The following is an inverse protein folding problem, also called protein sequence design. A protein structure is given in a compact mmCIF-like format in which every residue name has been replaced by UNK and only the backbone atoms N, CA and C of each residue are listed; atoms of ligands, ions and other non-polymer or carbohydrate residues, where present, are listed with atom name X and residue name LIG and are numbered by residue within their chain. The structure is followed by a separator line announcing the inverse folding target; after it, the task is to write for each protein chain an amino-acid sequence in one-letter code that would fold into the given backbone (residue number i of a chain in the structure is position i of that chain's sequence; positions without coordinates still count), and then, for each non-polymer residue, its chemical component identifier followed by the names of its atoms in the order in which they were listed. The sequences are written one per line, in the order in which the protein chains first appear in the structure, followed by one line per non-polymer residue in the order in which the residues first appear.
data_IF_458161437079
#
_entry.id   IF_458161437079
#
_cell.length_a   1.000
_cell.length_b   1.000
_cell.length_c   1.000
_cell.angle_alpha   90.00
_cell.angle_beta   90.00
_cell.angle_gamma   90.00
#
_symmetry.space_group_name_H-M   'P 1'
#
loop_
_entity.id
_entity.type
_entity.pdbx_description
1 polymer ?
#
# COMPACT_ATOMS: atom_id res chain seq x y z
N UNK A 1 -35.91 10.67 35.04
CA UNK A 1 -36.00 10.80 33.48
C UNK A 1 -34.19 10.61 33.53
N UNK A 2 -33.71 9.24 34.50
CA UNK A 2 -32.58 9.19 34.09
C UNK A 2 -32.10 7.89 32.87
N UNK A 3 -32.70 7.51 32.17
CA UNK A 3 -32.63 6.33 31.03
C UNK A 3 -31.51 6.50 30.06
N UNK A 4 -31.02 7.74 29.79
CA UNK A 4 -30.97 8.12 28.60
C UNK A 4 -29.04 8.14 28.57
N UNK A 5 -28.34 8.47 29.77
CA UNK A 5 -26.71 8.17 29.83
C UNK A 5 -26.36 6.32 29.93
N UNK A 6 -27.44 5.81 30.52
CA UNK A 6 -27.66 4.20 30.39
C UNK A 6 -27.27 3.35 29.05
N UNK A 7 -28.53 4.12 27.92
CA UNK A 7 -28.32 3.18 26.45
C UNK A 7 -26.87 3.43 25.96
N UNK A 8 -26.38 4.93 25.97
CA UNK A 8 -25.15 5.41 25.16
C UNK A 8 -23.94 4.43 25.77
N UNK A 9 -24.24 4.16 27.10
CA UNK A 9 -22.60 3.27 27.90
C UNK A 9 -23.18 2.04 26.93
N UNK A 10 -24.16 1.58 27.10
CA UNK A 10 -24.62 0.09 26.72
C UNK A 10 -24.43 -0.29 25.41
N UNK A 11 -24.45 0.99 24.36
CA UNK A 11 -24.23 0.82 22.95
C UNK A 11 -22.61 0.92 22.71
N UNK A 12 -21.79 1.39 23.56
CA UNK A 12 -20.53 1.32 23.17
C UNK A 12 -19.64 -0.03 23.55
N UNK A 13 -20.40 -0.72 24.97
CA UNK A 13 -20.29 -1.74 25.12
C UNK A 13 -19.65 -2.46 24.19
N UNK A 14 -21.33 -2.57 23.33
CA UNK A 14 -21.54 -3.66 22.41
C UNK A 14 -20.57 -3.49 21.29
N UNK A 15 -20.97 -2.05 21.27
CA UNK A 15 -19.90 -1.87 19.50
C UNK A 15 -18.17 -2.22 20.14
N UNK A 16 -17.83 -2.08 21.30
CA UNK A 16 -16.27 -2.40 22.05
C UNK A 16 -16.55 -4.40 21.79
N UNK A 17 -17.29 -4.72 22.24
CA UNK A 17 -17.15 -6.46 22.35
C UNK A 17 -17.33 -6.78 20.47
N UNK A 18 -18.08 -6.02 19.96
CA UNK A 18 -18.42 -6.78 18.70
C UNK A 18 -17.04 -6.24 17.97
N UNK A 19 -16.56 -5.24 17.88
CA UNK A 19 -15.38 -5.14 17.64
C UNK A 19 -13.98 -5.44 17.87
N UNK A 20 -14.02 -6.16 18.87
CA UNK A 20 -12.72 -7.32 19.93
C UNK A 20 -12.72 -8.50 19.09
N UNK A 21 -14.18 -8.80 18.69
CA UNK A 21 -14.21 -10.10 18.18
C UNK A 21 -14.20 -10.26 16.58
N UNK A 22 -14.07 -8.95 15.74
CA UNK A 22 -13.51 -8.95 14.48
C UNK A 22 -12.08 -8.37 14.07
N UNK A 23 -12.28 -7.87 15.62
CA UNK A 23 -10.58 -7.06 15.11
C UNK A 23 -9.31 -8.39 14.65
N UNK A 24 -9.30 -9.57 15.18
CA UNK A 24 -8.24 -10.53 14.34
C UNK A 24 -8.99 -10.60 13.07
N UNK A 25 -9.60 -10.96 12.94
CA UNK A 25 -10.00 -10.95 11.35
C UNK A 25 -9.74 -9.48 10.33
N UNK A 26 -9.95 -8.66 10.87
CA UNK A 26 -9.73 -7.56 10.24
C UNK A 26 -7.86 -7.45 10.15
N UNK A 27 -7.17 -7.58 11.28
CA UNK A 27 -5.82 -7.24 11.12
C UNK A 27 -5.33 -8.51 10.32
N UNK A 28 -5.84 -9.86 10.05
CA UNK A 28 -5.15 -10.90 9.00
C UNK A 28 -5.88 -10.45 7.51
N UNK A 29 -7.14 -9.82 7.40
CA UNK A 29 -7.05 -9.02 6.19
C UNK A 29 -6.27 -7.65 6.01
N UNK A 30 -6.17 -7.21 6.67
CA UNK A 30 -5.13 -5.79 6.53
C UNK A 30 -3.50 -6.51 6.19
N UNK A 31 -3.43 -7.46 7.12
CA UNK A 31 -2.17 -7.97 6.58
C UNK A 31 -2.00 -8.52 5.36
N UNK A 32 -2.84 -9.42 4.90
CA UNK A 32 -3.10 -9.97 3.35
C UNK A 32 -3.24 -9.32 2.64
N UNK A 33 -3.53 -7.96 2.65
CA UNK A 33 -4.10 -6.64 1.94
C UNK A 33 -2.31 -6.24 1.23
N UNK A 34 -2.30 -5.65 2.95
CA UNK A 34 -0.69 -5.05 2.34
C UNK A 34 0.52 -5.86 1.79
N UNK A 35 0.49 -7.26 2.24
CA UNK A 35 1.41 -8.04 1.36
C UNK A 35 1.48 -8.22 0.26
N UNK A 36 -0.01 -8.14 -0.42
CA UNK A 36 -0.34 -8.37 -1.82
C UNK A 36 0.02 -7.27 -2.40
N UNK A 37 -0.33 -5.78 -1.82
CA UNK A 37 -0.44 -4.96 -2.87
C UNK A 37 1.39 -4.50 -3.04
N UNK A 38 2.26 -4.48 -1.58
CA UNK A 38 3.69 -4.91 -1.58
C UNK A 38 4.51 -5.66 -2.68
N UNK A 39 3.69 -6.98 -2.84
CA UNK A 39 3.97 -7.99 -4.44
C UNK A 39 4.27 -7.32 -5.25
N UNK A 40 2.36 -6.91 -5.64
CA UNK A 40 2.40 -6.02 -7.05
C UNK A 40 3.12 -4.73 -7.04
N UNK A 41 3.47 -4.38 -6.43
CA UNK A 41 4.33 -2.68 -6.10
C UNK A 41 5.48 -3.29 -6.78
N UNK A 42 6.80 -4.05 -6.20
CA UNK A 42 7.81 -4.77 -6.65
C UNK A 42 7.47 -5.81 -7.76
N UNK A 43 6.63 -6.24 -8.00
CA UNK A 43 6.48 -7.13 -9.55
C UNK A 43 6.57 -6.11 -10.75
N UNK A 44 5.38 -4.72 -10.94
CA UNK A 44 5.31 -3.57 -11.18
C UNK A 44 7.02 -2.86 -11.79
N UNK A 45 7.55 -2.53 -10.74
CA UNK A 45 8.96 -2.14 -10.92
C UNK A 45 9.89 -3.16 -11.45
N UNK A 46 9.77 -4.01 -11.26
CA UNK A 46 10.58 -4.82 -11.88
C UNK A 46 10.19 -5.56 -13.52
N UNK A 47 9.01 -5.75 -13.47
CA UNK A 47 8.49 -5.87 -15.17
C UNK A 47 7.92 -4.81 -15.34
N UNK A 48 8.59 -3.35 -15.23
CA UNK A 48 8.05 -2.28 -16.11
C UNK A 48 9.15 -2.28 -17.36
N UNK A 49 7.85 -1.37 -17.51
CA UNK A 49 8.55 -0.40 -19.57
C UNK A 49 10.05 -0.06 -19.29
N UNK A 50 10.55 -0.01 -20.45
CA UNK A 50 12.24 0.39 -20.15
C UNK A 50 11.89 1.11 -21.80
N UNK A 51 11.28 2.36 -21.67
CA UNK A 51 11.29 2.86 -23.40
C UNK A 51 11.77 4.11 -23.15
N UNK A 52 12.31 4.50 -21.96
CA UNK A 52 13.20 5.95 -21.60
C UNK A 52 14.35 5.88 -22.22
N UNK A 53 15.21 7.23 -22.06
CA UNK A 53 16.58 7.30 -22.21
C UNK A 53 17.36 6.18 -21.86
N UNK A 54 18.24 5.83 -23.13
CA UNK A 54 19.16 4.83 -22.39
C UNK A 54 20.43 5.16 -21.79
N UNK A 55 21.31 5.17 -20.90
CA UNK A 55 22.85 5.44 -20.83
C UNK A 55 23.88 4.42 -20.05
N UNK A 56 25.16 4.82 -20.75
CA UNK A 56 25.76 4.10 -20.40
C UNK A 56 26.53 4.05 -19.26
N UNK A 57 26.46 2.82 -18.51
CA UNK A 57 27.24 2.82 -16.94
C UNK A 57 28.08 1.61 -17.01
N UNK A 58 29.63 1.96 -17.13
CA UNK A 58 30.88 1.44 -16.82
C UNK A 58 30.10 0.33 -18.47
N UNK A 59 30.51 -0.99 -18.08
CA UNK A 59 30.57 -1.80 -19.56
C UNK A 59 28.84 -2.40 -20.03
N UNK A 60 28.02 -1.94 -19.32
CA UNK A 60 26.43 -1.70 -19.51
C UNK A 60 25.95 -0.70 -20.27
N UNK A 61 24.70 -1.16 -20.70
CA UNK A 61 23.83 0.05 -21.01
C UNK A 61 22.63 -0.40 -20.19
N UNK A 62 21.66 0.61 -19.43
CA UNK A 62 20.67 0.94 -18.79
C UNK A 62 19.79 1.54 -19.41
N UNK A 63 18.55 1.17 -19.47
CA UNK A 63 17.16 1.65 -20.61
C UNK A 63 16.46 2.03 -18.82
N UNK A 64 16.28 3.50 -18.92
CA UNK A 64 15.40 4.24 -17.99
C UNK A 64 13.93 3.53 -18.15
N UNK A 65 12.91 3.71 -17.57
CA UNK A 65 11.67 4.32 -17.88
C UNK A 65 11.57 4.97 -18.34
N UNK A 66 10.53 5.42 -18.97
CA UNK A 66 9.81 6.87 -19.50
C UNK A 66 8.83 7.25 -18.63
N UNK A 67 8.47 8.78 -18.60
CA UNK A 67 7.85 9.67 -17.95
C UNK A 67 6.13 8.85 -17.79
N UNK A 68 5.68 8.49 -17.24
CA UNK A 68 4.27 7.91 -16.97
C UNK A 68 4.31 6.69 -16.95
N UNK A 69 5.68 5.60 -17.22
CA UNK A 69 5.28 4.28 -16.81
C UNK A 69 5.85 3.90 -15.47
N UNK A 70 5.96 2.75 -14.92
CA UNK A 70 6.34 2.36 -13.45
C UNK A 70 7.70 1.87 -13.54
N UNK A 71 8.01 3.31 -12.68
CA UNK A 71 9.77 3.20 -12.42
C UNK A 71 10.75 1.91 -12.26
N UNK A 72 11.88 1.99 -13.60
CA UNK A 72 12.56 0.46 -13.23
C UNK A 72 13.71 0.58 -12.42
N UNK A 73 13.63 0.00 -11.31
CA UNK A 73 14.75 -0.34 -10.89
C UNK A 73 16.20 -0.75 -11.41
N UNK A 74 17.12 0.29 -11.25
CA UNK A 74 18.30 0.35 -11.38
C UNK A 74 19.42 -0.86 -11.06
N UNK A 75 19.59 -0.71 -9.69
CA UNK A 75 20.40 -1.08 -8.51
C UNK A 75 19.69 -1.88 -7.39
N UNK A 76 18.57 -2.02 -7.55
CA UNK A 76 17.50 -2.50 -6.62
C UNK A 76 17.25 -1.66 -5.44
N UNK A 77 17.63 -0.65 -5.02
CA UNK A 77 17.09 0.25 -3.80
C UNK A 77 15.65 0.70 -3.91
N UNK A 78 15.17 1.08 -4.77
CA UNK A 78 13.39 1.11 -4.60
C UNK A 78 12.99 0.05 -4.21
N UNK A 79 12.68 -1.16 -4.86
CA UNK A 79 12.39 -2.43 -4.71
C UNK A 79 12.59 -2.64 -3.00
N UNK A 80 13.71 -2.65 -2.52
CA UNK A 80 14.49 -3.05 -1.22
C UNK A 80 14.16 -2.05 -0.50
N UNK A 81 13.27 -1.01 -0.88
CA UNK A 81 13.41 0.53 0.33
C UNK A 81 11.72 -0.18 0.79
N UNK A 82 11.02 -0.58 -0.15
CA UNK A 82 9.31 -0.91 0.01
C UNK A 82 9.10 -2.49 0.74
N UNK A 83 8.28 -1.47 2.25
CA UNK A 83 8.00 -2.38 3.34
C UNK A 83 6.41 -1.90 3.62
N UNK A 84 6.26 -2.86 4.71
CA UNK A 84 4.87 -2.49 5.44
C UNK A 84 4.86 -2.70 6.69
N UNK A 85 4.06 -2.17 7.56
CA UNK A 85 3.83 -1.87 8.34
C UNK A 85 2.17 -2.04 9.04
N UNK A 86 1.82 -2.89 10.18
CA UNK A 86 0.05 -2.71 10.47
C UNK A 86 0.46 -2.12 11.75
N UNK A 87 -0.24 -1.17 11.86
CA UNK A 87 -0.41 -0.25 13.37
C UNK A 87 -1.68 -0.46 13.97
N UNK A 88 -1.57 -0.97 15.22
CA UNK A 88 -3.10 -1.46 15.93
C UNK A 88 -3.29 -0.52 16.59
N UNK A 89 -4.41 0.03 16.07
CA UNK A 89 -4.93 1.65 17.14
C UNK A 89 -6.23 1.10 17.70
N UNK A 90 -6.78 0.68 19.26
CA UNK A 90 -7.80 0.33 19.74
C UNK A 90 -9.23 0.12 19.06
N UNK A 91 -9.94 1.07 17.92
CA UNK A 91 -10.91 1.05 16.95
C UNK A 91 -10.60 0.72 15.30
N UNK A 92 -9.12 0.97 15.42
CA UNK A 92 -8.73 1.06 14.24
C UNK A 92 -7.38 0.40 13.58
N UNK A 93 -7.70 -0.06 12.25
CA UNK A 93 -6.21 -0.93 12.09
C UNK A 93 -5.35 -0.40 11.03
N UNK A 94 -4.69 -0.06 10.64
CA UNK A 94 -4.07 0.75 9.57
C UNK A 94 -2.81 -0.23 9.08
N UNK A 95 -2.74 -0.55 7.60
CA UNK A 95 -2.07 -0.95 7.05
C UNK A 95 -0.97 -0.06 6.27
N UNK A 96 -0.05 -0.40 6.03
CA UNK A 96 0.84 1.14 5.72
C UNK A 96 2.05 0.36 4.51
N UNK A 97 2.28 1.39 3.59
CA UNK A 97 3.49 0.15 2.61
C UNK A 97 4.33 1.78 2.22
N UNK A 98 5.60 1.35 3.14
CA UNK A 98 6.46 2.51 2.92
C UNK A 98 7.86 2.43 2.08
N UNK A 99 8.33 3.69 1.10
CA UNK A 99 8.81 3.43 0.25
C UNK A 99 10.02 4.18 0.79
N UNK A 100 10.88 3.94 1.58
CA UNK A 100 12.05 4.91 2.24
C UNK A 100 13.26 5.07 0.98
N UNK A 101 13.57 4.63 0.08
CA UNK A 101 14.26 5.21 -1.27
C UNK A 101 14.11 6.75 -1.21
N UNK A 102 15.21 7.19 -1.08
CA UNK A 102 15.22 8.83 -1.31
C UNK A 102 15.08 9.48 -2.52
N UNK A 103 15.02 8.91 -3.50
CA UNK A 103 14.19 9.49 -4.96
C UNK A 103 12.74 8.78 -4.75
N UNK A 104 12.18 8.12 -3.98
CA UNK A 104 10.91 7.37 -4.16
C UNK A 104 9.13 8.26 -4.20
N UNK A 105 9.84 9.50 -3.54
CA UNK A 105 8.86 10.39 -3.49
C UNK A 105 8.89 11.21 -5.09
N UNK A 106 9.99 11.47 -5.37
CA UNK A 106 10.13 12.21 -6.52
C UNK A 106 10.08 11.53 -8.16
N UNK A 107 10.06 10.34 -7.56
CA UNK A 107 9.18 9.35 -8.73
C UNK A 107 7.77 8.97 -8.42
N UNK A 108 6.87 9.27 -7.55
CA UNK A 108 5.87 9.20 -7.43
C UNK A 108 5.16 10.57 -7.57
N UNK A 109 5.62 11.51 -7.06
CA UNK A 109 4.91 13.27 -7.47
C UNK A 109 5.37 13.75 -8.77
N UNK A 110 7.06 13.45 -8.84
CA UNK A 110 7.55 14.40 -9.89
C UNK A 110 7.99 15.36 -9.08
N UNK A 111 9.46 16.36 -10.26
CA UNK A 111 9.72 17.59 -9.53
C UNK A 111 9.76 18.55 -10.75
N UNK A 112 10.10 19.77 -10.44
CA UNK A 112 10.16 20.59 -11.67
C UNK A 112 10.96 20.20 -12.79
N UNK A 113 12.23 19.26 -12.47
CA UNK A 113 12.78 18.80 -13.44
C UNK A 113 12.64 17.33 -13.99
N UNK A 114 12.10 16.95 -13.24
CA UNK A 114 11.33 15.32 -13.66
C UNK A 114 9.67 14.89 -13.29
N UNK A 115 8.99 14.37 -15.02
CA UNK A 115 8.21 14.07 -14.56
C UNK A 115 7.62 12.93 -13.93
N UNK A 116 6.42 12.79 -13.45
CA UNK A 116 5.96 11.85 -12.35
C UNK A 116 5.79 10.10 -12.84
N UNK A 117 6.34 9.37 -12.04
CA UNK A 117 6.36 7.59 -12.62
C UNK A 117 6.05 6.98 -11.38
N UNK A 118 4.77 7.10 -11.01
CA UNK A 118 3.51 6.86 -9.81
C UNK A 118 3.50 5.20 -10.04
N UNK A 119 4.56 4.63 -8.96
CA UNK A 119 4.35 3.35 -8.89
C UNK A 119 3.00 3.15 -7.54
N UNK A 120 3.48 3.57 -6.23
CA UNK A 120 2.54 3.33 -5.03
C UNK A 120 0.99 3.24 -5.78
N UNK A 121 0.48 4.79 -5.59
CA UNK A 121 -1.02 4.96 -6.01
C UNK A 121 -1.62 4.04 -7.03
N UNK A 122 -0.83 4.38 -8.15
CA UNK A 122 -1.25 3.09 -9.08
C UNK A 122 -1.33 1.54 -9.22
N UNK A 123 -0.37 1.22 -8.08
CA UNK A 123 -0.46 -0.17 -7.89
C UNK A 123 -1.42 -0.34 -6.56
N UNK A 124 -2.17 0.66 -5.74
CA UNK A 124 -2.88 0.39 -4.91
C UNK A 124 -4.47 0.71 -5.53
N UNK A 125 -4.26 1.18 -6.82
CA UNK A 125 -5.66 1.39 -7.60
C UNK A 125 -5.99 0.17 -8.29
N UNK A 126 -5.10 -0.41 -9.24
CA UNK A 126 -4.87 -1.78 -9.56
C UNK A 126 -5.62 -2.99 -8.70
N UNK A 127 -4.93 -2.78 -7.70
CA UNK A 127 -5.18 -3.67 -6.49
C UNK A 127 -6.41 -3.42 -5.33
N UNK A 128 -7.45 -2.53 -5.97
CA UNK A 128 -8.29 -2.13 -4.68
C UNK A 128 -9.20 -3.51 -4.90
N UNK A 129 -9.97 -3.91 -6.06
CA UNK A 129 -10.72 -4.40 -6.03
C UNK A 129 -10.66 -5.90 -5.40
N UNK A 130 -9.25 -6.63 -5.30
CA UNK A 130 -8.88 -7.66 -4.99
C UNK A 130 -8.47 -7.27 -3.17
N UNK A 131 -7.97 -6.23 -3.01
CA UNK A 131 -8.31 -5.99 -1.48
C UNK A 131 -9.28 -6.32 -0.72
N UNK A 132 -10.46 -5.99 -1.46
CA UNK A 132 -11.87 -5.47 -1.30
C UNK A 132 -12.17 -7.15 -0.86
N UNK A 133 -11.80 -7.98 -1.85
CA UNK A 133 -12.33 -9.91 -2.22
C UNK A 133 -11.36 -9.92 -0.64
N UNK A 134 -10.42 -9.72 -0.99
CA UNK A 134 -9.73 -9.99 1.08
C UNK A 134 -10.86 -10.10 2.34
N UNK A 135 -10.84 -8.72 2.33
CA UNK A 135 -12.01 -8.02 3.27
C UNK A 135 -13.04 -9.10 3.52
N UNK A 136 -13.54 -9.08 2.16
CA UNK A 136 -14.85 -10.40 2.04
C UNK A 136 -14.54 -11.71 2.75
N UNK A 137 -13.26 -12.03 2.12
CA UNK A 137 -13.08 -13.61 2.47
C UNK A 137 -13.03 -13.89 4.32
N UNK A 138 -12.20 -12.85 5.02
CA UNK A 138 -12.44 -13.13 6.05
C UNK A 138 -13.76 -12.17 6.85
N UNK A 139 -14.19 -12.12 6.60
CA UNK A 139 -15.63 -12.01 7.29
C UNK A 139 -16.11 -10.50 7.93
N UNK A 140 -15.50 -9.42 6.89
CA UNK A 140 -15.13 -8.19 7.77
C UNK A 140 -16.43 -7.74 6.68
N UNK A 141 -16.01 -7.79 5.82
CA UNK A 141 -17.38 -7.36 4.70
C UNK A 141 -18.90 -8.16 4.13
N UNK A 142 -19.54 -8.00 3.89
CA UNK A 142 -20.43 -8.81 3.40
C UNK A 142 -20.84 -8.44 1.72
#
# INVERSE_FOLDING_TARGET
MASKRGDFNTINEILEARFKKIKPNVKRAMFRSTTLVQRKMIENIDGGSRSGRSYKRGTKIHTASAPGEFPKTDRGELVRSITTNIVDKNTVVVGQIIASADHAQALEFGTTKMKKRPFMQRTLDQQTKRVHKIFQEEGYLT
#
